data_IF_046177255085
#
_entry.id   IF_046177255085
#
_cell.length_a   1.000
_cell.length_b   1.000
_cell.length_c   1.000
_cell.angle_alpha   90.00
_cell.angle_beta   90.00
_cell.angle_gamma   90.00
#
_symmetry.space_group_name_H-M   'P 1'
#
loop_
_entity.id
_entity.type
_entity.pdbx_description
1 polymer ?
#
# COMPACT_ATOMS: atom_id res chain seq x y z
N UNK A 1 5.70 -6.31 -18.32
CA UNK A 1 4.75 -5.14 -17.56
C UNK A 1 3.71 -5.28 -17.53
N UNK A 2 3.11 -5.47 -16.22
CA UNK A 2 1.69 -5.93 -16.63
C UNK A 2 0.98 -4.13 -16.40
N UNK A 3 -0.04 -4.54 -17.22
CA UNK A 3 -0.98 -2.91 -17.44
C UNK A 3 -1.27 -2.67 -16.22
N UNK A 4 -1.65 -2.04 -15.37
CA UNK A 4 -1.82 -1.02 -14.11
C UNK A 4 -3.34 -1.40 -14.25
N UNK A 5 -4.42 -1.06 -15.48
CA UNK A 5 -5.76 -1.65 -15.89
C UNK A 5 -6.22 -3.14 -15.59
N UNK A 6 -5.08 -4.16 -16.12
CA UNK A 6 -5.09 -5.48 -15.65
C UNK A 6 -5.52 -5.46 -14.36
N UNK A 7 -3.88 -5.53 -13.40
CA UNK A 7 -4.00 -5.78 -12.16
C UNK A 7 -5.11 -5.26 -11.25
N UNK A 8 -5.87 -3.69 -11.54
CA UNK A 8 -6.67 -3.31 -10.77
C UNK A 8 -8.06 -4.08 -11.17
N UNK A 9 -8.17 -4.82 -12.44
CA UNK A 9 -8.95 -5.83 -12.87
C UNK A 9 -8.66 -7.31 -12.25
N UNK A 10 -7.91 -7.55 -12.03
CA UNK A 10 -7.77 -9.09 -11.05
C UNK A 10 -7.96 -8.75 -9.62
N UNK A 11 -7.88 -7.28 -9.18
CA UNK A 11 -8.21 -7.05 -7.65
C UNK A 11 -9.64 -7.18 -7.54
N UNK A 12 -10.44 -6.35 -8.59
CA UNK A 12 -12.05 -6.27 -8.41
C UNK A 12 -12.32 -7.87 -9.04
N UNK A 13 -11.72 -8.92 -9.38
CA UNK A 13 -12.44 -10.44 -9.95
C UNK A 13 -12.31 -11.35 -8.30
N UNK A 14 -10.89 -10.83 -7.49
CA UNK A 14 -10.59 -11.31 -6.18
C UNK A 14 -11.26 -10.88 -5.29
N UNK A 15 -11.86 -9.59 -5.17
CA UNK A 15 -12.71 -8.66 -4.33
C UNK A 15 -14.15 -8.62 -4.95
N UNK A 16 -15.20 -9.18 -5.31
CA UNK A 16 -16.06 -8.70 -6.03
C UNK A 16 -17.41 -7.54 -5.62
N UNK A 17 -16.78 -7.30 -4.08
CA UNK A 17 -17.65 -5.91 -3.84
C UNK A 17 -16.66 -4.43 -3.96
N UNK A 18 -15.88 -4.61 -4.88
CA UNK A 18 -14.83 -3.79 -4.92
C UNK A 18 -15.15 -3.11 -5.83
N UNK A 19 -16.17 -3.70 -7.30
CA UNK A 19 -16.86 -2.74 -8.31
C UNK A 19 -17.38 -1.81 -7.63
N UNK A 20 -18.53 -2.41 -6.46
CA UNK A 20 -19.64 -1.43 -6.11
C UNK A 20 -19.07 -0.10 -5.47
N UNK A 21 -17.78 0.13 -4.46
CA UNK A 21 -17.60 1.14 -4.04
C UNK A 21 -16.59 2.21 -5.45
N UNK A 22 -16.36 1.68 -6.82
CA UNK A 22 -16.05 2.26 -7.52
C UNK A 22 -16.89 3.08 -8.20
N UNK A 23 -15.83 4.56 -8.01
CA UNK A 23 -16.31 5.84 -8.05
C UNK A 23 -16.88 6.21 -9.74
N UNK A 24 -18.13 6.44 -9.60
CA UNK A 24 -18.48 7.02 -10.85
C UNK A 24 -18.14 8.05 -12.36
N UNK A 25 -17.05 8.64 -11.48
CA UNK A 25 -16.31 9.28 -12.20
C UNK A 25 -14.61 9.33 -11.73
N UNK A 26 -13.20 9.06 -11.90
CA UNK A 26 -12.38 9.04 -11.34
C UNK A 26 -11.99 10.03 -10.99
N UNK A 27 -11.29 10.60 -9.55
CA UNK A 27 -10.88 10.95 -8.83
C UNK A 27 -9.83 11.97 -9.12
N UNK A 28 -9.54 13.19 -9.61
CA UNK A 28 -8.09 14.31 -9.48
C UNK A 28 -7.44 14.45 -8.30
N UNK A 29 -6.32 13.57 -8.42
CA UNK A 29 -5.37 13.93 -7.39
C UNK A 29 -4.61 14.71 -7.86
N UNK A 30 -3.64 15.23 -7.03
CA UNK A 30 -2.31 16.29 -7.60
C UNK A 30 -1.30 15.33 -7.31
N UNK A 31 -0.66 14.82 -8.27
CA UNK A 31 0.05 14.15 -8.66
C UNK A 31 1.48 15.20 -7.88
N UNK A 32 1.41 16.18 -8.80
CA UNK A 32 2.33 17.15 -8.24
C UNK A 32 2.78 17.58 -6.83
N UNK A 33 1.23 17.62 -6.22
CA UNK A 33 1.53 17.88 -4.54
C UNK A 33 2.35 16.64 -3.48
N UNK A 34 1.78 15.37 -3.88
CA UNK A 34 1.93 14.21 -3.51
C UNK A 34 3.45 13.54 -4.17
N UNK A 35 3.92 13.92 -4.87
CA UNK A 35 5.38 13.23 -5.44
C UNK A 35 6.53 14.98 -5.31
N UNK A 36 6.08 16.49 -5.15
CA UNK A 36 7.11 17.36 -4.44
C UNK A 36 7.22 16.97 -2.89
N UNK A 37 5.51 16.61 -1.81
CA UNK A 37 5.83 16.57 -0.41
C UNK A 37 6.82 14.97 -0.12
N UNK A 38 6.50 14.04 -1.09
CA UNK A 38 7.03 12.65 -0.64
C UNK A 38 8.32 12.52 -0.75
N UNK A 39 8.45 13.48 -2.10
CA UNK A 39 10.06 13.15 -2.98
C UNK A 39 10.07 12.10 -4.09
N UNK A 40 8.75 11.13 -4.23
CA UNK A 40 9.07 10.25 -5.08
C UNK A 40 7.28 10.27 -5.76
N UNK A 41 7.88 9.47 -6.95
CA UNK A 41 6.26 9.44 -7.55
C UNK A 41 5.72 7.81 -7.09
N UNK A 42 4.32 8.07 -7.07
CA UNK A 42 3.57 6.56 -6.84
C UNK A 42 3.40 6.00 -8.07
N UNK A 43 3.48 4.44 -7.40
CA UNK A 43 3.56 3.63 -8.97
C UNK A 43 1.86 3.92 -9.47
N UNK A 44 2.08 3.31 -10.60
CA UNK A 44 0.95 3.40 -11.55
C UNK A 44 -0.45 3.07 -11.04
N UNK A 45 -0.85 1.46 -10.62
CA UNK A 45 -1.23 0.75 -10.52
C UNK A 45 -1.62 1.23 -9.07
N UNK A 46 -1.00 1.70 -8.33
CA UNK A 46 -1.50 2.36 -6.82
C UNK A 46 -2.36 3.80 -7.02
N UNK A 47 -1.77 4.46 -8.12
CA UNK A 47 -2.40 5.87 -8.36
C UNK A 47 -3.90 5.42 -8.77
N UNK A 48 -3.76 4.57 -9.82
CA UNK A 48 -5.01 4.10 -10.30
C UNK A 48 -6.19 3.93 -9.15
N UNK A 49 -5.40 2.59 -8.42
CA UNK A 49 -6.43 2.52 -7.39
C UNK A 49 -6.72 3.37 -6.77
N UNK A 50 -6.37 4.34 -6.35
CA UNK A 50 -6.93 5.36 -5.31
C UNK A 50 -7.67 7.04 -6.45
N UNK A 51 -7.98 6.54 -7.59
CA UNK A 51 -8.26 7.32 -8.39
C UNK A 51 -10.11 6.78 -8.95
N UNK A 52 -9.60 5.11 -8.77
CA UNK A 52 -10.98 4.71 -9.07
C UNK A 52 -11.81 4.01 -7.79
N UNK A 53 -11.77 4.12 -6.44
CA UNK A 53 -11.92 3.41 -5.47
C UNK A 53 -11.75 4.96 -4.21
N UNK A 54 -12.37 5.18 -3.67
CA UNK A 54 -12.57 5.40 -1.96
C UNK A 54 -11.56 4.56 -1.28
N UNK A 55 -11.24 4.90 -0.01
CA UNK A 55 -10.05 4.50 0.87
C UNK A 55 -11.49 3.45 1.37
N UNK A 56 -11.01 2.23 1.77
CA UNK A 56 -11.73 0.60 1.63
C UNK A 56 -10.92 -0.02 3.33
N UNK A 57 -11.85 -0.88 3.70
CA UNK A 57 -11.45 -1.93 4.54
C UNK A 57 -11.81 -3.15 3.82
N UNK A 58 -10.53 -3.74 3.65
CA UNK A 58 -10.44 -5.27 2.87
C UNK A 58 -10.33 -6.22 4.05
N UNK A 59 -11.43 -7.42 4.18
CA UNK A 59 -11.44 -8.50 4.84
C UNK A 59 -11.49 -7.98 6.64
N UNK A 60 -12.45 -6.78 6.70
CA UNK A 60 -12.65 -6.00 8.10
C UNK A 60 -11.41 -6.04 8.91
N UNK A 61 -10.02 -6.15 8.41
CA UNK A 61 -8.81 -5.92 9.07
C UNK A 61 -7.91 -5.20 8.13
N UNK A 62 -7.59 -4.73 6.85
CA UNK A 62 -6.79 -4.28 6.12
C UNK A 62 -7.17 -2.98 5.63
N UNK A 63 -6.62 -1.71 5.84
CA UNK A 63 -7.33 -0.17 6.09
C UNK A 63 -6.23 -0.08 4.28
N UNK A 64 -6.89 0.17 3.32
CA UNK A 64 -6.26 0.59 2.05
C UNK A 64 -6.79 2.14 1.92
N UNK A 65 -5.68 2.81 2.08
CA UNK A 65 -5.86 4.26 1.61
C UNK A 65 -5.02 5.01 0.67
N UNK A 66 -5.06 6.27 0.51
CA UNK A 66 -4.57 6.90 -0.67
C UNK A 66 -4.70 8.51 -0.11
N UNK A 67 -4.03 9.81 -0.48
CA UNK A 67 -4.43 10.95 -1.25
C UNK A 67 -5.59 10.81 -1.58
N UNK A 68 -6.33 11.59 -1.19
CA UNK A 68 -7.86 12.36 -1.37
C UNK A 68 -7.57 13.73 -1.91
N UNK A 69 -8.59 13.92 -3.04
CA UNK A 69 -8.33 15.17 -4.36
C UNK A 69 -8.75 16.31 -2.98
N UNK A 70 -7.54 17.30 -2.74
CA UNK A 70 -7.58 18.48 -2.32
C UNK A 70 -6.81 17.74 -0.52
N UNK A 71 -6.99 16.79 -0.01
CA UNK A 71 -6.52 16.01 0.96
C UNK A 71 -4.91 15.69 0.97
N UNK A 72 -3.93 15.58 -0.08
CA UNK A 72 -3.04 15.29 -0.56
C UNK A 72 -1.82 15.94 0.52
N UNK A 73 -1.93 16.61 0.99
CA UNK A 73 -1.25 16.98 1.92
C UNK A 73 -1.30 16.51 3.50
N UNK A 74 -2.23 16.49 3.20
CA UNK A 74 -2.64 15.52 4.95
C UNK A 74 -2.50 14.13 4.64
N UNK A 75 -2.31 13.67 3.55
CA UNK A 75 -2.38 12.44 3.42
C UNK A 75 -0.13 12.14 3.75
N UNK A 76 0.18 12.99 2.92
CA UNK A 76 1.35 13.05 3.00
C UNK A 76 2.34 13.42 4.27
N UNK A 77 1.76 14.43 5.45
CA UNK A 77 1.58 14.42 6.39
C UNK A 77 1.43 13.10 7.59
N UNK A 78 0.10 12.61 7.10
CA UNK A 78 -0.19 11.28 8.05
C UNK A 78 1.18 9.97 7.67
N UNK A 79 1.58 10.23 6.52
CA UNK A 79 2.41 8.89 5.94
C UNK A 79 4.09 9.38 6.82
N UNK A 80 4.48 10.86 6.86
CA UNK A 80 5.51 10.97 7.57
C UNK A 80 5.17 10.71 9.08
N UNK A 81 4.08 10.79 9.39
CA UNK A 81 3.73 10.42 10.84
C UNK A 81 4.35 9.24 10.94
N UNK A 82 3.52 7.97 10.24
CA UNK A 82 4.04 6.80 10.22
C UNK A 82 5.87 6.07 9.52
N UNK A 83 6.16 7.42 9.06
CA UNK A 83 7.21 6.87 8.95
C UNK A 83 8.48 7.09 10.36
N UNK A 84 7.89 8.01 11.41
CA UNK A 84 8.72 8.29 12.04
C UNK A 84 8.19 7.12 13.06
N UNK A 85 7.03 6.27 13.21
CA UNK A 85 7.07 4.97 14.19
C UNK A 85 8.04 3.85 13.77
N UNK A 86 8.14 3.79 12.17
CA UNK A 86 8.49 3.05 11.51
C UNK A 86 9.95 2.72 11.93
N UNK A 87 10.81 4.17 11.55
CA UNK A 87 12.37 4.59 12.10
C UNK A 87 12.30 4.13 13.11
N UNK A 88 11.56 4.31 14.16
CA UNK A 88 11.88 4.17 15.89
C UNK A 88 12.23 2.24 15.62
N UNK A 89 10.95 1.54 14.84
CA UNK A 89 11.40 0.06 14.62
C UNK A 89 12.46 -0.34 14.06
N UNK A 90 12.56 0.52 13.09
CA UNK A 90 14.71 -0.16 12.06
C UNK A 90 15.15 -0.14 13.25
N UNK A 91 15.38 0.95 14.22
CA UNK A 91 16.64 1.43 15.23
C UNK A 91 16.57 -0.06 16.32
N UNK A 92 15.11 -0.31 16.92
CA UNK A 92 15.14 -1.68 17.85
C UNK A 92 15.13 -2.89 17.10
N UNK A 93 14.50 -2.80 16.19
CA UNK A 93 15.51 -4.50 15.38
C UNK A 93 16.35 -4.86 15.15
N UNK A 94 16.70 -5.95 15.91
CA UNK A 94 18.34 -6.49 15.66
C UNK A 94 18.30 -7.25 13.95
N UNK A 95 19.33 -6.33 13.13
CA UNK A 95 19.03 -6.42 11.49
C UNK A 95 19.27 -7.69 11.15
N UNK A 96 18.65 -8.88 11.01
CA UNK A 96 18.49 -9.90 9.89
C UNK A 96 18.57 -9.43 8.40
N UNK A 97 17.46 -8.19 8.71
CA UNK A 97 17.23 -7.36 7.52
C UNK A 97 17.21 -5.92 7.69
N UNK A 98 17.94 -4.98 7.31
CA UNK A 98 18.37 -3.80 7.45
C UNK A 98 16.80 -3.01 7.08
N UNK A 99 16.12 -2.38 7.48
CA UNK A 99 15.19 -1.60 7.60
C UNK A 99 15.36 -0.55 7.26
N UNK A 100 15.39 0.30 6.25
CA UNK A 100 15.39 1.80 5.81
C UNK A 100 14.18 2.49 5.77
N UNK A 101 13.66 3.61 6.30
CA UNK A 101 12.65 4.45 6.18
C UNK A 101 12.77 5.16 5.02
N UNK A 102 11.73 5.66 4.28
CA UNK A 102 11.53 6.68 3.59
C UNK A 102 12.29 8.22 4.05
N UNK A 103 13.34 8.97 3.78
CA UNK A 103 13.58 9.07 1.93
C UNK A 103 14.72 8.54 1.81
N UNK A 104 15.12 7.45 2.72
CA UNK A 104 16.80 6.45 2.73
C UNK A 104 16.60 6.01 0.84
N UNK A 105 17.50 5.28 0.37
CA UNK A 105 17.75 4.48 -0.39
C UNK A 105 16.79 3.20 -0.20
N UNK A 106 16.02 2.64 -1.18
CA UNK A 106 15.34 1.46 -0.64
C UNK A 106 14.20 1.85 0.28
N UNK A 107 14.04 3.08 0.87
CA UNK A 107 13.36 3.65 1.81
C UNK A 107 12.17 2.53 1.92
N UNK A 108 10.91 2.71 2.99
CA UNK A 108 9.89 2.27 2.88
C UNK A 108 8.59 3.13 3.37
N UNK A 109 8.09 3.67 2.45
CA UNK A 109 6.82 4.55 2.64
C UNK A 109 5.63 3.50 3.17
N UNK A 110 4.86 3.93 3.93
CA UNK A 110 3.44 2.85 4.29
C UNK A 110 2.48 3.37 3.01
N UNK A 111 1.72 2.22 2.58
CA UNK A 111 0.43 2.32 1.62
C UNK A 111 -0.73 1.53 2.16
N UNK A 112 -0.64 0.95 3.63
CA UNK A 112 -1.33 0.27 4.14
C UNK A 112 -1.57 -0.17 5.70
N UNK A 113 -1.86 -0.77 6.32
CA UNK A 113 -2.23 -0.88 7.44
C UNK A 113 -3.21 -1.65 8.41
N UNK A 114 -3.22 -2.58 9.21
CA UNK A 114 -3.99 -3.28 9.22
C UNK A 114 -4.42 -2.80 11.36
N UNK A 115 -5.82 -3.21 11.11
CA UNK A 115 -6.56 -3.01 12.54
C UNK A 115 -5.79 -3.90 13.93
N UNK A 116 -4.17 -4.37 13.53
CA UNK A 116 -3.57 -5.04 14.42
C UNK A 116 -2.32 -4.37 14.64
N UNK A 117 -2.09 -3.40 13.76
CA UNK A 117 -0.84 -2.43 13.41
C UNK A 117 0.29 -3.20 12.65
N UNK A 118 -0.09 -3.86 12.16
CA UNK A 118 0.88 -4.27 10.97
C UNK A 118 0.82 -2.78 9.35
N UNK A 119 2.00 -3.03 9.27
CA UNK A 119 2.17 -1.73 8.25
C UNK A 119 2.78 -2.60 6.96
N UNK A 120 2.19 -2.21 5.98
CA UNK A 120 2.80 -2.59 4.97
C UNK A 120 2.59 -1.32 3.76
N UNK A 121 4.05 -1.64 3.57
CA UNK A 121 5.62 -0.84 2.91
C UNK A 121 5.47 -1.18 1.51
N UNK A 122 6.02 -0.08 1.00
CA UNK A 122 6.67 0.10 -0.92
C UNK A 122 7.87 -0.07 -0.65
N UNK A 123 9.10 -0.96 -0.75
CA UNK A 123 10.05 -0.82 -1.25
C UNK A 123 10.94 -0.21 -1.99
N UNK A 124 11.12 1.39 -2.25
CA UNK A 124 11.38 2.14 -3.09
C UNK A 124 12.52 1.39 -4.02
N UNK A 125 12.45 1.77 -5.35
CA UNK A 125 13.18 2.17 -6.39
C UNK A 125 13.27 3.66 -6.79
N UNK A 126 13.82 4.61 -7.04
CA UNK A 126 13.59 5.70 -7.48
C UNK A 126 13.87 5.71 -8.94
N UNK A 127 14.62 4.89 -9.33
CA UNK A 127 14.94 5.20 -10.40
C UNK A 127 13.71 4.57 -11.53
N UNK A 128 12.96 3.72 -11.04
CA UNK A 128 11.54 2.70 -11.58
C UNK A 128 10.57 2.63 -10.29
N UNK A 129 9.51 3.42 -10.36
CA UNK A 129 8.34 3.45 -9.60
C UNK A 129 7.18 2.44 -9.76
N UNK A 130 7.43 1.38 -10.66
CA UNK A 130 6.85 0.64 -11.71
C UNK A 130 7.46 -0.67 -10.83
N UNK A 131 8.63 -0.89 -10.39
CA UNK A 131 8.86 -1.64 -9.92
C UNK A 131 9.52 -1.86 -8.11
N UNK A 132 8.48 -1.30 -7.75
CA UNK A 132 8.42 -1.27 -6.13
C UNK A 132 8.08 -2.51 -5.98
N UNK A 133 8.09 -3.10 -4.98
CA UNK A 133 7.90 -3.98 -4.64
C UNK A 133 7.00 -3.89 -2.91
N UNK A 134 6.49 -5.21 -2.34
CA UNK A 134 6.15 -4.94 -1.13
C UNK A 134 6.98 -5.69 0.29
N UNK A 135 7.16 -4.91 1.64
CA UNK A 135 7.16 -5.21 2.30
C UNK A 135 6.51 -4.93 3.29
N UNK A 136 6.12 -6.36 4.40
CA UNK A 136 5.43 -6.34 5.55
C UNK A 136 5.87 -5.90 6.28
N UNK A 137 5.72 -5.56 7.61
CA UNK A 137 6.42 -5.03 8.54
C UNK A 137 4.86 -5.87 9.49
N UNK A 138 5.62 -6.89 10.38
CA UNK A 138 4.18 -7.22 11.63
C UNK A 138 4.43 -6.29 12.81
N UNK A 139 3.44 -6.22 13.33
CA UNK A 139 3.56 -5.81 14.91
C UNK A 139 4.31 -6.78 15.61
N UNK A 140 4.34 -8.20 15.17
CA UNK A 140 5.27 -9.29 16.26
C UNK A 140 6.75 -9.09 15.52
N UNK A 141 7.12 -8.46 14.93
CA UNK A 141 8.72 -8.20 14.30
C UNK A 141 8.72 -9.33 13.26
N UNK A 142 8.26 -9.94 12.77
CA UNK A 142 7.92 -10.91 11.47
C UNK A 142 7.72 -9.79 10.17
N UNK A 143 9.10 -10.14 9.49
CA UNK A 143 9.27 -9.50 8.19
C UNK A 143 9.43 -10.30 7.22
N UNK A 144 8.58 -9.91 5.88
CA UNK A 144 8.37 -10.40 5.07
C UNK A 144 8.10 -9.72 3.66
N UNK A 145 9.34 -9.75 2.38
CA UNK A 145 8.74 -9.52 1.27
C UNK A 145 7.81 -10.18 0.35
N UNK A 146 7.50 -9.35 -0.77
CA UNK A 146 6.75 -9.97 -1.41
C UNK A 146 7.19 -8.99 -3.14
N UNK A 147 7.41 -9.68 -4.29
CA UNK A 147 8.02 -9.30 -4.88
C UNK A 147 7.35 -8.60 -6.56
N UNK A 148 6.02 -8.69 -6.28
CA UNK A 148 4.86 -7.72 -6.67
C UNK A 148 4.77 -6.31 -6.56
N UNK A 149 3.71 -5.44 -6.79
CA UNK A 149 3.54 -4.16 -6.67
C UNK A 149 2.34 -4.18 -5.93
N UNK A 150 2.05 -3.19 -5.00
CA UNK A 150 0.73 -3.28 -4.00
C UNK A 150 -0.47 -3.65 -4.62
N UNK A 151 -0.68 -3.22 -5.54
CA UNK A 151 -2.50 -3.81 -5.87
C UNK A 151 -2.60 -5.06 -6.50
N UNK A 152 -1.50 -6.05 -6.82
CA UNK A 152 -1.15 -7.39 -6.94
C UNK A 152 -0.82 -8.24 -5.87
N UNK A 153 -0.25 -7.33 -5.12
CA UNK A 153 -0.39 -8.35 -3.52
C UNK A 153 -1.05 -8.18 -3.23
N UNK A 154 -2.66 -7.34 -2.55
CA UNK A 154 -4.09 -7.35 -2.52
C UNK A 154 -4.57 -8.13 -3.27
N UNK A 155 -4.43 -8.50 -4.59
CA UNK A 155 -5.05 -9.66 -5.10
C UNK A 155 -4.75 -11.03 -4.55
N UNK A 156 -3.76 -11.59 -4.51
CA UNK A 156 -2.82 -12.45 -4.27
C UNK A 156 -3.56 -12.92 -2.99
N UNK A 157 -2.93 -12.20 -2.14
CA UNK A 157 -3.42 -12.29 -0.62
C UNK A 157 -5.01 -12.80 -0.89
N UNK A 158 -6.08 -12.53 -1.01
CA UNK A 158 -7.20 -13.00 -1.38
C UNK A 158 -7.74 -13.73 -1.77
N UNK A 159 -6.89 -13.55 -3.33
CA UNK A 159 -7.36 -14.83 -3.72
C UNK A 159 -6.39 -16.11 -3.13
N UNK A 160 -5.29 -16.44 -2.34
CA UNK A 160 -4.86 -16.99 -1.65
C UNK A 160 -3.72 -17.60 -2.51
N UNK A 161 -3.43 -16.91 -3.88
CA UNK A 161 -2.21 -16.93 -4.40
C UNK A 161 -0.81 -16.81 -3.95
N UNK A 162 -0.87 -15.84 -2.50
CA UNK A 162 0.11 -15.87 -1.67
C UNK A 162 0.30 -16.57 -0.67
N UNK A 163 0.84 -17.16 0.50
CA UNK A 163 0.65 -17.42 1.91
C UNK A 163 0.64 -16.25 2.86
N UNK A 164 -0.12 -15.81 3.61
CA UNK A 164 -0.78 -15.06 4.28
C UNK A 164 0.70 -14.75 5.32
N UNK A 165 1.44 -15.41 5.95
CA UNK A 165 2.37 -15.72 6.65
C UNK A 165 1.47 -15.55 8.41
N UNK A 166 2.15 -14.43 9.03
CA UNK A 166 2.11 -13.86 10.22
C UNK A 166 0.62 -13.02 9.99
N UNK A 167 -0.31 -12.92 8.81
CA UNK A 167 -1.41 -12.12 8.70
C UNK A 167 -2.55 -12.90 9.08
N UNK A 168 -3.41 -13.36 9.24
CA UNK A 168 -5.32 -13.81 9.46
C UNK A 168 -5.40 -13.93 7.67
N UNK A 169 -5.80 -15.04 7.25
CA UNK A 169 -6.37 -15.17 6.16
C UNK A 169 -7.74 -14.29 5.73
N UNK A 170 -7.19 -13.32 4.94
CA UNK A 170 -8.25 -11.71 4.55
C UNK A 170 -9.65 -12.59 3.42
N UNK A 171 -10.39 -12.30 3.99
CA UNK A 171 -11.79 -12.36 3.14
C UNK A 171 -11.82 -11.67 2.35
N UNK A 172 -12.54 -11.96 1.09
CA UNK A 172 -13.20 -11.24 0.06
C UNK A 172 -13.99 -9.86 0.25
N UNK A 173 -14.40 -9.51 1.56
CA UNK A 173 -15.43 -8.47 1.85
C UNK A 173 -14.91 -7.31 1.78
N UNK A 174 -15.01 -6.18 1.61
CA UNK A 174 -14.61 -4.71 1.45
C UNK A 174 -15.96 -4.03 1.86
N UNK A 175 -15.16 -2.60 1.91
CA UNK A 175 -16.31 -1.64 3.00
C UNK A 175 -15.34 -0.86 2.33
N UNK A 176 -15.66 1.01 2.62
CA UNK A 176 -15.78 2.30 2.23
C UNK A 176 -15.69 2.53 3.54
N UNK A 177 -14.38 3.24 3.61
CA UNK A 177 -13.70 3.83 4.64
C UNK A 177 -14.12 5.31 5.18
#
# INVERSE_FOLDING_TARGET
MTDPIEIVGELESAVPGLAELRLPKPSSISRQVVEADLGVALPADSRLLCELYPPFVLGDFLGVGGPDPGGEHSWVQGTRETLEIIAEWCEEAEPAVPLHAHPAPGGLPPWADSNRGDFFLWTTNPARPQDWTVTVASRSSARWHYTGGAVQFLADLVSGAVEPWALPTIRPSVVAW
#
